data_IF_869655843224
#
_entry.id   IF_869655843224
#
_cell.length_a   1.000
_cell.length_b   1.000
_cell.length_c   1.000
_cell.angle_alpha   90.00
_cell.angle_beta   90.00
_cell.angle_gamma   90.00
#
_symmetry.space_group_name_H-M   'P 1'
#
loop_
_entity.id
_entity.type
_entity.pdbx_description
1 polymer ?
#
# COMPACT_ATOMS: atom_id res chain seq x y z
N UNK A 1 -10.74 -19.38 5.28
CA UNK A 1 -10.33 -18.85 3.84
C UNK A 1 -8.94 -19.09 4.11
N UNK A 2 -8.74 -20.03 2.69
CA UNK A 2 -7.38 -20.47 2.35
C UNK A 2 -7.10 -19.33 2.30
N UNK A 3 -5.31 -18.63 1.45
CA UNK A 3 -5.37 -17.73 1.50
C UNK A 3 -4.78 -17.71 0.12
N UNK A 4 -5.62 -17.19 -0.64
CA UNK A 4 -5.80 -17.30 -2.46
C UNK A 4 -4.48 -16.02 -2.38
N UNK A 5 -3.38 -16.70 -3.54
CA UNK A 5 -2.74 -16.19 -3.76
C UNK A 5 -2.89 -14.88 -4.88
N UNK A 6 -3.94 -15.23 -5.73
CA UNK A 6 -4.48 -13.84 -6.50
C UNK A 6 -4.81 -12.88 -5.65
N UNK A 7 -5.67 -13.24 -4.38
CA UNK A 7 -6.55 -12.06 -3.27
C UNK A 7 -4.90 -11.48 -2.56
N UNK A 8 -3.45 -12.23 -2.29
CA UNK A 8 -2.79 -11.68 -2.33
C UNK A 8 -1.79 -10.80 -3.11
N UNK A 9 -1.55 -11.41 -4.36
CA UNK A 9 -1.45 -10.64 -4.89
C UNK A 9 -2.25 -9.14 -5.55
N UNK A 10 -3.54 -9.18 -5.19
CA UNK A 10 -4.23 -7.65 -5.65
C UNK A 10 -4.11 -6.59 -4.21
N UNK A 11 -3.99 -7.42 -3.39
CA UNK A 11 -3.20 -6.78 -2.07
C UNK A 11 -2.60 -5.70 -2.06
N UNK A 12 -1.17 -6.64 -2.50
CA UNK A 12 0.25 -6.18 -2.89
C UNK A 12 0.18 -4.74 -3.68
N UNK A 13 -0.54 -5.37 -5.50
CA UNK A 13 -0.89 -4.30 -6.39
C UNK A 13 -1.62 -3.24 -5.98
N UNK A 14 -3.02 -3.06 -5.14
CA UNK A 14 -3.50 -2.22 -4.80
C UNK A 14 -3.40 -1.71 -3.59
N UNK A 15 -2.10 -1.90 -2.68
CA UNK A 15 -1.58 -1.15 -1.80
C UNK A 15 -0.72 -0.68 -1.80
N UNK A 16 0.24 -1.14 -3.08
CA UNK A 16 1.16 -0.07 -3.79
C UNK A 16 0.42 1.25 -4.16
N UNK A 17 -0.22 0.82 -5.18
CA UNK A 17 -1.41 1.90 -5.63
C UNK A 17 -1.67 2.64 -4.63
N UNK A 18 -2.08 2.32 -3.28
CA UNK A 18 -2.82 3.23 -2.65
C UNK A 18 -1.87 3.81 -1.83
N UNK A 19 -0.69 3.44 -1.58
CA UNK A 19 0.71 3.50 -1.00
C UNK A 19 1.48 5.28 -1.69
N UNK A 20 1.53 4.55 -3.32
CA UNK A 20 2.00 5.88 -4.25
C UNK A 20 0.89 6.91 -4.30
N UNK A 21 -0.38 6.79 -4.54
CA UNK A 21 -1.22 7.67 -4.35
C UNK A 21 -1.32 9.12 -2.94
N UNK A 22 -0.93 8.33 -1.87
CA UNK A 22 -0.95 9.07 -0.54
C UNK A 22 -0.20 10.28 -0.35
N UNK A 23 1.55 10.23 -0.85
CA UNK A 23 1.69 11.02 -0.50
C UNK A 23 1.76 12.29 -1.90
N UNK A 24 1.21 11.67 -3.34
CA UNK A 24 0.77 12.63 -4.69
C UNK A 24 -0.32 13.60 -4.04
N UNK A 25 -1.64 12.79 -3.16
CA UNK A 25 -2.57 13.57 -2.79
C UNK A 25 -2.25 14.47 -1.68
N UNK A 26 -1.31 14.36 -0.66
CA UNK A 26 -0.46 15.06 0.21
C UNK A 26 0.48 16.22 -0.06
N UNK A 27 0.88 16.21 -1.37
CA UNK A 27 1.55 17.36 -2.40
C UNK A 27 0.40 18.50 -2.76
N UNK A 28 -0.98 18.28 -3.32
CA UNK A 28 -1.96 18.64 -3.24
C UNK A 28 -2.66 19.49 -2.49
N UNK A 29 -2.67 18.61 -0.72
CA UNK A 29 -2.98 19.57 0.11
C UNK A 29 -1.89 20.64 0.41
N UNK A 30 -0.51 20.61 1.05
CA UNK A 30 0.38 20.83 0.86
C UNK A 30 1.54 20.78 -0.45
N UNK A 31 1.39 22.21 -0.88
CA UNK A 31 2.12 22.39 -2.04
C UNK A 31 3.73 22.30 -1.94
N UNK A 32 4.08 22.75 -0.25
CA UNK A 32 5.34 22.68 -0.04
C UNK A 32 5.88 21.05 0.10
N UNK A 33 4.84 20.33 0.02
CA UNK A 33 5.59 18.63 0.64
C UNK A 33 5.64 18.18 -0.95
N UNK A 34 7.11 18.18 -1.25
CA UNK A 34 8.15 17.72 -2.41
C UNK A 34 7.71 16.67 -2.73
N UNK A 35 6.82 15.57 -3.42
CA UNK A 35 6.86 14.46 -3.66
C UNK A 35 8.39 13.80 -4.61
N UNK A 36 9.28 13.80 -3.65
CA UNK A 36 10.24 13.09 -4.75
C UNK A 36 10.20 11.51 -5.09
N UNK A 37 10.34 10.83 -6.00
CA UNK A 37 10.15 9.48 -6.60
C UNK A 37 10.24 8.55 -4.98
N UNK A 38 11.99 8.92 -4.42
CA UNK A 38 12.33 8.18 -3.70
C UNK A 38 11.17 8.23 -2.27
N UNK A 39 10.45 9.47 -2.10
CA UNK A 39 9.14 8.98 -1.44
C UNK A 39 8.09 8.27 -1.98
N UNK A 40 7.74 8.64 -2.92
CA UNK A 40 6.91 8.12 -3.95
C UNK A 40 6.98 6.46 -3.53
N UNK A 41 7.89 6.02 -4.32
CA UNK A 41 8.31 4.47 -3.75
C UNK A 41 8.21 4.07 -2.56
N UNK A 42 8.37 4.71 -1.59
CA UNK A 42 8.84 3.92 -0.17
C UNK A 42 6.76 4.09 0.33
N UNK A 43 6.81 4.51 -0.04
CA UNK A 43 5.31 4.90 0.39
C UNK A 43 4.45 3.86 -0.38
N UNK A 44 4.69 3.44 -1.15
CA UNK A 44 4.41 2.40 -2.32
C UNK A 44 4.82 1.06 -1.84
N UNK A 45 6.21 0.77 -1.75
CA UNK A 45 6.79 -0.44 -0.51
C UNK A 45 5.57 -0.77 0.88
N UNK A 46 5.68 0.47 1.36
CA UNK A 46 4.82 0.27 2.66
C UNK A 46 3.65 0.10 2.32
N UNK A 47 2.92 0.43 1.08
CA UNK A 47 1.21 0.06 1.22
C UNK A 47 1.66 -1.40 0.67
N UNK A 48 2.77 -1.66 -0.40
CA UNK A 48 2.53 -3.43 -0.65
C UNK A 48 2.74 -4.27 -0.15
N UNK A 49 3.52 -3.83 1.06
CA UNK A 49 3.82 -4.94 2.71
C UNK A 49 2.35 -4.58 3.63
N UNK A 50 2.24 -3.37 4.03
CA UNK A 50 1.12 -3.21 4.35
C UNK A 50 -0.51 -3.96 4.49
N UNK A 51 -1.26 -4.03 3.02
CA UNK A 51 -2.04 -4.45 2.73
C UNK A 51 -2.11 -5.98 3.01
N UNK A 52 -1.49 -6.43 1.82
CA UNK A 52 -1.02 -8.22 2.06
C UNK A 52 -0.70 -8.15 3.74
N UNK A 53 -0.12 -8.03 4.38
CA UNK A 53 -0.21 -8.34 6.35
C UNK A 53 -1.45 -8.37 6.61
N UNK A 54 -1.96 -7.03 6.60
CA UNK A 54 -3.10 -6.96 7.19
C UNK A 54 -4.55 -7.95 6.66
N UNK A 55 -4.24 -8.38 5.15
CA UNK A 55 -5.13 -9.56 4.41
C UNK A 55 -4.59 -10.75 5.32
N UNK A 56 -3.44 -11.45 5.94
CA UNK A 56 -3.41 -12.33 6.45
C UNK A 56 -3.39 -12.52 7.60
N UNK A 57 -2.98 -11.43 8.42
CA UNK A 57 -3.22 -10.73 9.90
C UNK A 57 -4.77 -10.93 10.09
N UNK A 58 -5.84 -10.62 9.40
CA UNK A 58 -7.22 -10.67 9.66
C UNK A 58 -7.53 -12.01 9.20
N UNK A 59 -6.99 -13.33 8.74
CA UNK A 59 -7.00 -14.72 9.39
C UNK A 59 -7.44 -14.97 10.59
N UNK A 60 -8.87 -15.26 10.95
CA UNK A 60 -8.74 -15.89 12.56
C UNK A 60 -8.25 -17.09 12.58
N UNK A 61 -7.62 -17.54 13.50
CA UNK A 61 -7.25 -18.38 13.28
C UNK A 61 -7.79 -19.95 14.20
N UNK A 62 -8.56 -19.85 13.55
CA UNK A 62 -10.22 -20.68 13.79
C UNK A 62 -10.31 -21.35 12.46
#
# INVERSE_FOLDING_TARGET
MEINVITLMKAIIGGAGLGFALPGGLSFLIPAFTVTAGIAYSFALAGAVVLPALYAARKPAH
#
